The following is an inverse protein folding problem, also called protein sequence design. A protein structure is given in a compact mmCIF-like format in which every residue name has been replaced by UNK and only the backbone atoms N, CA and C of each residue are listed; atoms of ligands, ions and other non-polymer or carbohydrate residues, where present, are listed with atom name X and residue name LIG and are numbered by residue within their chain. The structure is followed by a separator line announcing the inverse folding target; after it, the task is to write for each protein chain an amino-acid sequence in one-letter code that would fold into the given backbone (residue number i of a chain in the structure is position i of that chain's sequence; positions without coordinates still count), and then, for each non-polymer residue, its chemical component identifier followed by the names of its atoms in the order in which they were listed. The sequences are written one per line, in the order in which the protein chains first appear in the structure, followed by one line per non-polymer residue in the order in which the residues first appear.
data_IF_509741368490
#
_entry.id   IF_509741368490
#
_cell.length_a   1.000
_cell.length_b   1.000
_cell.length_c   1.000
_cell.angle_alpha   90.00
_cell.angle_beta   90.00
_cell.angle_gamma   90.00
#
_symmetry.space_group_name_H-M   'P 1'
#
loop_
_entity.id
_entity.type
_entity.pdbx_description
1 polymer ?
#
# COMPACT_ATOMS: atom_id res chain seq x y z
N UNK A 1 8.29 -2.59 -70.91
CA UNK A 1 7.48 -1.06 -70.52
C UNK A 1 6.80 -1.89 -69.00
N UNK A 2 6.96 -1.20 -67.99
CA UNK A 2 6.27 -1.23 -66.38
C UNK A 2 6.46 -2.64 -65.77
N UNK A 3 7.05 -2.23 -64.78
CA UNK A 3 7.29 -1.55 -63.69
C UNK A 3 6.47 -2.92 -62.40
N UNK A 4 7.48 -3.10 -60.95
CA UNK A 4 7.93 -4.30 -60.30
C UNK A 4 7.51 -2.73 -59.16
N UNK A 5 6.57 -2.54 -58.40
CA UNK A 5 6.95 -1.96 -57.47
C UNK A 5 6.97 -2.47 -55.75
N UNK A 6 8.38 -2.86 -55.49
CA UNK A 6 8.68 -3.89 -54.13
C UNK A 6 8.55 -2.49 -53.17
N UNK A 7 7.78 -2.58 -52.14
CA UNK A 7 7.37 -1.08 -51.75
C UNK A 7 8.59 -2.08 -50.03
N UNK A 8 9.78 -1.21 -49.99
CA UNK A 8 10.58 -1.18 -48.80
C UNK A 8 10.07 -0.37 -47.49
N UNK A 9 9.83 -1.22 -46.16
CA UNK A 9 9.71 -0.57 -45.16
C UNK A 9 10.90 -0.48 -44.68
N UNK A 10 11.08 0.73 -44.23
CA UNK A 10 12.54 1.18 -43.53
C UNK A 10 12.59 0.26 -42.33
N UNK A 11 13.40 -0.54 -42.17
CA UNK A 11 13.58 -1.43 -40.47
C UNK A 11 14.31 0.53 -39.66
N UNK A 12 13.60 -0.31 -38.61
CA UNK A 12 13.84 0.46 -37.52
C UNK A 12 14.93 0.12 -36.87
N UNK A 13 15.80 1.26 -36.12
CA UNK A 13 17.39 1.02 -35.46
C UNK A 13 17.00 0.12 -34.66
N UNK A 14 17.71 -0.87 -34.36
CA UNK A 14 18.02 -1.90 -33.31
C UNK A 14 18.90 -0.98 -32.28
N UNK A 15 18.77 -0.05 -30.90
CA UNK A 15 19.45 0.39 -29.92
C UNK A 15 20.03 -1.39 -29.74
N UNK A 16 21.78 -1.07 -29.25
CA UNK A 16 22.47 -1.74 -28.53
C UNK A 16 22.00 -2.00 -27.19
N UNK A 17 21.77 -3.50 -27.14
CA UNK A 17 21.35 -4.50 -26.05
C UNK A 17 22.82 -4.20 -25.03
N UNK A 18 22.94 -3.39 -23.83
CA UNK A 18 23.80 -3.44 -22.80
C UNK A 18 23.09 -4.03 -22.13
N UNK A 19 23.87 -5.12 -21.99
CA UNK A 19 24.00 -6.25 -20.70
C UNK A 19 24.34 -5.46 -19.70
N UNK A 20 23.63 -5.29 -18.86
CA UNK A 20 24.05 -4.86 -17.43
C UNK A 20 24.69 -6.42 -16.46
N UNK A 21 25.86 -6.21 -16.46
CA UNK A 21 26.74 -7.51 -15.84
C UNK A 21 26.77 -6.24 -14.26
N UNK A 22 26.57 -7.14 -13.20
CA UNK A 22 26.22 -6.76 -11.82
C UNK A 22 27.93 -7.11 -11.19
N UNK A 23 28.72 -6.13 -10.56
CA UNK A 23 30.05 -6.09 -9.86
C UNK A 23 29.44 -7.20 -8.29
N UNK A 24 29.56 -8.13 -8.36
CA UNK A 24 29.90 -8.82 -6.90
C UNK A 24 31.32 -8.19 -6.57
N UNK A 25 31.22 -7.39 -5.95
CA UNK A 25 32.62 -7.82 -4.46
C UNK A 25 32.54 -6.40 -3.23
N UNK A 26 31.62 -7.10 -2.36
CA UNK A 26 32.76 -6.81 -0.72
C UNK A 26 32.98 -5.47 -0.45
N UNK A 27 33.08 -4.92 0.99
CA UNK A 27 33.99 -4.12 1.16
C UNK A 27 33.08 -4.30 3.16
N UNK A 28 33.68 -5.22 3.21
CA UNK A 28 34.56 -4.89 5.29
C UNK A 28 35.58 -4.35 5.13
N UNK A 29 35.18 -3.25 6.04
CA UNK A 29 36.49 -2.87 6.78
C UNK A 29 36.65 -1.34 7.23
N UNK A 30 36.41 -1.28 8.38
CA UNK A 30 37.48 -0.27 9.55
C UNK A 30 38.40 0.37 9.17
N UNK A 31 38.55 1.59 8.88
CA UNK A 31 39.87 2.37 10.06
C UNK A 31 40.14 3.95 9.68
N UNK A 32 39.91 4.26 10.72
CA UNK A 32 40.07 6.34 11.16
C UNK A 32 41.61 6.21 10.61
N UNK A 33 41.64 7.87 10.03
CA UNK A 33 42.60 8.92 9.86
C UNK A 33 42.13 9.85 10.40
N UNK A 34 42.80 10.41 10.97
CA UNK A 34 43.45 12.33 11.36
C UNK A 34 43.48 13.29 10.85
N UNK A 35 42.94 14.01 10.18
CA UNK A 35 44.07 15.74 9.72
C UNK A 35 43.42 16.48 10.86
N UNK A 36 44.33 17.18 11.25
CA UNK A 36 44.10 18.69 12.17
C UNK A 36 44.41 19.37 11.20
N UNK A 37 44.56 21.44 11.69
CA UNK A 37 45.34 21.81 11.22
C UNK A 37 44.14 23.23 12.09
N UNK A 38 45.40 23.84 12.89
CA UNK A 38 44.67 24.60 14.23
C UNK A 38 44.03 26.60 13.93
N UNK A 39 44.11 27.04 15.10
CA UNK A 39 43.55 28.29 15.12
C UNK A 39 42.89 28.98 16.25
N UNK A 40 43.82 28.91 17.29
CA UNK A 40 43.56 29.54 18.72
C UNK A 40 42.65 31.18 18.63
N UNK A 41 41.79 30.91 19.93
CA UNK A 41 41.04 31.74 21.20
C UNK A 41 40.57 31.58 22.10
N UNK A 42 41.62 31.47 23.44
CA UNK A 42 40.40 31.29 24.44
C UNK A 42 40.19 32.80 24.96
N UNK A 43 39.64 32.95 25.95
CA UNK A 43 39.83 32.32 27.67
C UNK A 43 38.16 32.18 28.73
N UNK A 44 38.27 30.37 29.38
CA UNK A 44 38.47 30.89 30.72
C UNK A 44 36.33 30.92 31.35
N UNK A 45 36.85 30.35 32.51
CA UNK A 45 35.62 28.79 32.78
C UNK A 45 34.45 28.92 33.79
N UNK A 46 34.02 27.57 33.76
CA UNK A 46 33.28 27.28 35.28
C UNK A 46 33.06 25.81 35.42
N UNK A 47 33.28 25.19 36.46
CA UNK A 47 33.82 24.23 36.63
C UNK A 47 32.36 23.26 36.70
N UNK A 48 32.33 22.36 36.85
CA UNK A 48 32.25 20.95 38.07
C UNK A 48 32.29 19.66 37.70
N UNK A 49 33.10 18.81 39.10
CA UNK A 49 33.56 17.36 38.58
C UNK A 49 32.08 16.25 39.11
N UNK A 50 32.56 15.00 38.41
CA UNK A 50 32.96 13.68 39.02
C UNK A 50 31.56 13.38 40.08
N UNK A 51 31.09 12.06 39.70
CA UNK A 51 32.19 10.77 39.80
C UNK A 51 31.36 9.33 39.70
N UNK A 52 31.79 8.60 38.99
CA UNK A 52 32.01 7.39 39.52
C UNK A 52 31.41 6.59 40.06
N UNK A 53 30.65 5.49 39.76
CA UNK A 53 30.55 4.02 40.42
C UNK A 53 29.76 3.10 39.72
N UNK A 54 29.87 1.89 39.57
CA UNK A 54 29.33 0.46 39.26
C UNK A 54 29.78 -0.07 40.63
N UNK A 55 29.18 -1.22 41.26
CA UNK A 55 28.93 -2.57 40.36
C UNK A 55 27.83 -3.34 41.11
N UNK A 56 27.32 -4.51 40.01
CA UNK A 56 26.63 -5.45 39.69
C UNK A 56 25.99 -6.77 41.70
N UNK A 57 25.46 -7.51 41.13
CA UNK A 57 25.64 -8.59 41.15
C UNK A 57 24.34 -9.10 41.40
N UNK A 58 24.21 -10.55 40.58
CA UNK A 58 23.24 -11.55 40.27
C UNK A 58 22.73 -12.35 41.21
N UNK A 59 21.53 -12.45 40.54
CA UNK A 59 21.16 -13.67 41.50
C UNK A 59 19.77 -14.51 40.45
N UNK A 60 19.40 -15.78 40.89
CA UNK A 60 19.15 -17.05 39.47
C UNK A 60 17.51 -17.18 40.33
N UNK A 61 16.85 -17.81 39.61
CA UNK A 61 15.87 -19.12 39.57
C UNK A 61 14.18 -19.11 39.90
N UNK A 62 13.51 -19.29 39.06
CA UNK A 62 12.68 -20.49 38.96
C UNK A 62 10.58 -19.99 39.30
N UNK A 63 10.13 -19.89 38.62
CA UNK A 63 8.76 -20.90 38.57
C UNK A 63 7.57 -20.88 39.49
N UNK A 64 6.61 -20.13 39.01
CA UNK A 64 5.63 -20.51 40.41
C UNK A 64 3.65 -20.17 39.48
N UNK A 65 3.28 -20.87 39.09
CA UNK A 65 2.48 -20.74 38.21
C UNK A 65 0.78 -20.45 39.35
N UNK A 66 0.21 -19.50 39.09
CA UNK A 66 -0.95 -19.60 39.38
C UNK A 66 -2.15 -19.17 38.24
N UNK A 67 -3.46 -20.08 38.56
CA UNK A 67 -4.21 -19.79 37.93
C UNK A 67 -5.19 -18.92 37.65
N UNK A 68 -5.39 -17.85 36.88
CA UNK A 68 -6.73 -16.81 37.14
C UNK A 68 -7.39 -16.61 35.73
N UNK A 69 -8.50 -17.05 35.51
CA UNK A 69 -9.46 -17.10 34.46
C UNK A 69 -10.07 -15.99 34.39
N UNK A 70 -9.49 -15.38 32.81
CA UNK A 70 -10.16 -14.13 32.86
C UNK A 70 -10.81 -14.72 31.27
N UNK A 71 -12.09 -14.71 30.76
CA UNK A 71 -13.31 -14.45 30.05
C UNK A 71 -12.15 -14.26 28.48
N UNK A 72 -12.06 -15.35 27.69
CA UNK A 72 -12.17 -15.42 26.45
C UNK A 72 -13.57 -14.89 25.97
N UNK A 73 -13.62 -13.61 25.55
CA UNK A 73 -14.50 -13.12 24.29
C UNK A 73 -13.62 -11.96 23.53
N UNK A 74 -12.47 -12.32 22.99
CA UNK A 74 -11.90 -12.28 21.93
C UNK A 74 -10.83 -13.05 20.85
N UNK A 75 -11.66 -14.17 21.04
CA UNK A 75 -11.21 -15.03 19.24
C UNK A 75 -12.02 -14.76 18.34
N UNK A 76 -11.90 -13.76 17.64
CA UNK A 76 -12.43 -14.14 16.65
C UNK A 76 -11.22 -14.94 15.66
N UNK A 77 -12.22 -16.45 15.28
CA UNK A 77 -11.58 -16.79 14.92
C UNK A 77 -10.89 -16.93 13.37
N UNK A 78 -9.25 -16.25 13.35
CA UNK A 78 -8.72 -16.20 12.08
C UNK A 78 -7.88 -17.28 11.97
N UNK A 79 -8.53 -18.56 11.02
CA UNK A 79 -7.49 -19.28 10.68
C UNK A 79 -6.33 -19.15 10.21
N UNK A 80 -5.40 -19.72 11.04
CA UNK A 80 -3.71 -19.92 10.77
C UNK A 80 -3.42 -19.86 9.54
N UNK A 81 -3.58 -19.33 8.45
CA UNK A 81 -3.72 -19.63 7.08
C UNK A 81 -1.91 -19.76 7.20
N UNK A 82 -1.74 -20.66 7.27
CA UNK A 82 -0.08 -21.18 6.60
C UNK A 82 0.19 -20.79 5.75
N UNK A 83 0.98 -19.91 5.08
CA UNK A 83 1.51 -19.53 4.15
C UNK A 83 0.51 -19.09 2.87
N UNK A 84 -0.04 -17.88 3.11
CA UNK A 84 -0.41 -17.41 1.95
C UNK A 84 -0.28 -17.06 0.40
N UNK A 85 1.19 -17.24 0.56
CA UNK A 85 2.41 -17.26 -0.37
C UNK A 85 3.65 -18.58 -0.41
N UNK A 86 3.52 -19.20 -1.45
CA UNK A 86 4.60 -19.69 -1.71
C UNK A 86 6.17 -19.40 -1.41
N UNK A 87 7.25 -20.06 -1.19
CA UNK A 87 8.64 -19.68 -1.59
C UNK A 87 8.90 -19.19 -2.84
N UNK A 88 8.24 -19.73 -3.86
CA UNK A 88 8.82 -19.74 -5.06
C UNK A 88 8.30 -18.54 -5.60
N UNK A 89 6.65 -18.09 -5.48
CA UNK A 89 6.15 -16.39 -5.43
C UNK A 89 7.06 -15.92 -4.60
N UNK A 90 7.64 -15.78 -3.29
CA UNK A 90 8.39 -15.15 -2.59
C UNK A 90 9.70 -14.23 -3.43
N UNK A 91 10.43 -15.24 -3.74
CA UNK A 91 11.53 -15.59 -4.65
C UNK A 91 11.23 -14.68 -6.00
N UNK A 92 10.40 -14.94 -6.51
CA UNK A 92 10.35 -13.95 -7.64
C UNK A 92 9.43 -12.46 -7.07
N UNK A 93 8.75 -12.05 -6.32
CA UNK A 93 8.60 -10.84 -5.81
C UNK A 93 9.80 -10.08 -5.45
N UNK A 94 11.25 -10.75 -4.58
CA UNK A 94 12.29 -10.49 -4.02
C UNK A 94 12.95 -10.28 -5.08
N UNK A 95 13.02 -10.96 -6.50
CA UNK A 95 14.35 -10.85 -7.52
C UNK A 95 13.57 -9.97 -8.74
N UNK A 96 12.34 -9.43 -8.57
CA UNK A 96 11.57 -8.71 -9.71
C UNK A 96 11.13 -7.62 -8.95
N UNK A 97 10.94 -7.26 -7.67
CA UNK A 97 11.36 -5.70 -7.20
C UNK A 97 12.39 -4.81 -7.40
N UNK A 98 13.46 -5.20 -7.26
CA UNK A 98 14.21 -4.08 -7.62
C UNK A 98 14.50 -3.99 -8.99
N UNK A 99 14.01 -4.79 -9.86
CA UNK A 99 13.73 -4.04 -11.34
C UNK A 99 12.40 -2.93 -11.57
N UNK A 100 11.38 -2.89 -10.97
CA UNK A 100 10.24 -1.97 -10.69
C UNK A 100 10.93 -0.39 -9.56
N UNK A 101 11.87 -0.98 -8.68
CA UNK A 101 12.53 0.25 -7.61
C UNK A 101 13.21 0.60 -8.10
N UNK A 102 14.03 0.89 -9.29
CA UNK A 102 15.43 1.27 -9.53
C UNK A 102 14.83 2.57 -10.00
N UNK A 103 13.38 2.58 -10.47
CA UNK A 103 13.14 4.14 -11.09
C UNK A 103 11.27 4.48 -10.48
N UNK A 104 11.19 4.33 -8.96
CA UNK A 104 10.41 3.94 -8.13
C UNK A 104 9.11 5.06 -8.31
N UNK A 105 9.48 6.72 -8.53
CA UNK A 105 8.34 7.89 -8.62
C UNK A 105 8.17 7.87 -10.11
N UNK A 106 9.03 7.51 -11.26
CA UNK A 106 8.88 7.57 -12.51
C UNK A 106 8.09 6.18 -12.36
N UNK A 107 7.77 5.16 -12.46
CA UNK A 107 7.02 3.61 -12.66
C UNK A 107 6.10 3.28 -12.21
N UNK A 108 5.91 4.82 -10.99
CA UNK A 108 4.69 5.03 -10.01
C UNK A 108 3.64 5.47 -11.50
N UNK A 109 4.04 6.97 -11.59
CA UNK A 109 3.69 7.88 -12.47
C UNK A 109 2.78 6.79 -13.40
N UNK A 110 3.93 6.22 -14.10
CA UNK A 110 3.25 5.25 -15.28
C UNK A 110 1.86 4.48 -14.82
N UNK A 111 1.99 3.71 -13.65
CA UNK A 111 1.14 3.11 -13.00
C UNK A 111 -0.51 4.10 -13.12
N UNK A 112 0.18 5.38 -12.65
CA UNK A 112 -1.54 6.39 -12.45
C UNK A 112 -1.46 6.90 -13.84
N UNK A 113 -0.64 6.79 -14.81
CA UNK A 113 -1.12 7.01 -15.74
C UNK A 113 -1.79 6.40 -16.79
N UNK A 114 -1.62 5.07 -16.40
CA UNK A 114 -1.96 3.81 -17.17
C UNK A 114 -3.73 3.51 -16.84
N UNK A 115 -3.57 3.91 -14.96
CA UNK A 115 -5.13 3.77 -15.01
C UNK A 115 -5.94 4.75 -14.81
N UNK A 116 -5.64 5.93 -15.27
CA UNK A 116 -6.21 7.21 -15.56
C UNK A 116 -6.46 6.89 -17.51
N UNK A 117 -5.79 6.15 -18.14
CA UNK A 117 -6.24 5.66 -19.18
C UNK A 117 -7.25 4.89 -19.39
N UNK A 118 -7.42 3.73 -18.40
CA UNK A 118 -8.50 2.72 -18.35
C UNK A 118 -9.56 3.14 -18.06
N UNK A 119 -9.42 3.88 -17.05
CA UNK A 119 -10.77 4.95 -16.33
C UNK A 119 -10.56 6.26 -15.98
N UNK A 120 -11.05 6.97 -17.17
CA UNK A 120 -10.56 8.76 -17.15
C UNK A 120 -11.31 9.34 -16.34
N UNK A 121 -12.12 8.81 -15.61
CA UNK A 121 -12.55 9.74 -14.54
C UNK A 121 -12.23 10.15 -13.31
N UNK A 122 -11.12 8.60 -12.96
CA UNK A 122 -10.37 8.08 -11.91
C UNK A 122 -9.74 9.36 -11.29
N UNK A 123 -9.25 10.34 -11.83
CA UNK A 123 -8.62 11.75 -11.63
C UNK A 123 -9.44 12.41 -10.43
N UNK A 124 -11.05 12.44 -10.55
CA UNK A 124 -11.72 13.03 -10.44
C UNK A 124 -11.86 13.14 -7.98
N UNK A 125 -10.88 11.81 -7.88
CA UNK A 125 -11.11 11.16 -6.74
C UNK A 125 -9.71 12.01 -5.59
N UNK A 126 -8.54 12.54 -6.68
CA UNK A 126 -7.65 13.00 -6.33
C UNK A 126 -7.77 14.77 -5.81
N UNK A 127 -7.21 14.82 -4.70
CA UNK A 127 -7.82 16.17 -3.74
C UNK A 127 -6.97 17.57 -4.78
N UNK A 128 -5.92 17.19 -5.83
CA UNK A 128 -5.11 18.38 -6.61
C UNK A 128 -5.71 18.37 -7.76
N UNK A 129 -6.85 18.31 -8.31
CA UNK A 129 -7.69 18.44 -9.68
C UNK A 129 -7.98 19.91 -9.10
N UNK A 130 -7.72 20.88 -8.21
CA UNK A 130 -7.71 21.92 -8.22
C UNK A 130 -6.59 22.85 -8.52
N UNK A 131 -4.99 22.44 -8.60
CA UNK A 131 -4.48 22.96 -8.96
C UNK A 131 -3.14 22.81 -10.20
N UNK A 132 -2.73 23.81 -10.70
CA UNK A 132 -2.50 23.20 -12.24
C UNK A 132 -1.65 22.16 -12.32
N UNK A 133 -2.04 21.31 -13.31
CA UNK A 133 -0.93 19.82 -13.15
C UNK A 133 0.12 19.99 -13.27
N UNK A 134 0.88 21.41 -13.83
CA UNK A 134 2.17 21.53 -14.11
C UNK A 134 2.95 22.55 -12.61
N UNK A 135 1.59 22.82 -11.79
CA UNK A 135 2.74 23.71 -10.49
C UNK A 135 3.36 22.54 -10.03
N UNK A 136 4.47 23.12 -9.29
CA UNK A 136 5.09 22.45 -8.14
C UNK A 136 4.71 21.55 -7.06
N UNK A 137 3.66 22.39 -6.26
CA UNK A 137 2.63 22.17 -5.39
C UNK A 137 1.94 20.91 -5.93
N UNK A 138 1.41 20.74 -6.99
CA UNK A 138 0.68 19.36 -7.78
C UNK A 138 1.83 18.30 -8.15
N UNK A 139 2.86 18.66 -8.16
CA UNK A 139 4.01 17.67 -8.64
C UNK A 139 4.54 16.77 -7.03
N UNK A 140 4.66 17.88 -6.13
CA UNK A 140 5.01 17.84 -4.59
C UNK A 140 3.92 16.63 -4.37
N UNK A 141 2.66 16.67 -4.24
CA UNK A 141 1.53 16.19 -3.26
C UNK A 141 1.51 14.93 -4.24
N UNK A 142 1.74 14.62 -5.29
CA UNK A 142 1.43 13.51 -6.59
C UNK A 142 2.65 12.82 -6.34
N UNK A 143 3.82 13.56 -6.12
CA UNK A 143 5.21 12.71 -6.02
C UNK A 143 5.02 12.04 -4.53
N UNK A 144 4.84 13.11 -3.48
CA UNK A 144 4.24 11.72 -2.47
C UNK A 144 3.29 10.88 -1.54
N UNK A 145 1.94 10.81 -2.51
CA UNK A 145 1.53 9.65 -2.90
C UNK A 145 1.61 8.60 -3.77
N UNK A 146 2.57 8.94 -4.52
CA UNK A 146 3.22 7.78 -5.30
C UNK A 146 3.88 7.33 -4.72
N UNK A 147 4.61 7.85 -4.13
CA UNK A 147 6.24 6.84 -3.00
C UNK A 147 5.68 6.55 -2.39
N UNK A 148 4.16 6.56 -1.60
CA UNK A 148 3.37 6.00 -0.58
C UNK A 148 2.62 5.02 -1.49
N UNK A 149 1.75 4.97 -2.16
CA UNK A 149 1.89 3.72 -2.97
C UNK A 149 2.64 3.06 -3.29
N UNK A 150 3.98 3.18 -3.73
CA UNK A 150 4.49 2.12 -4.46
C UNK A 150 5.49 1.62 -2.70
N UNK A 151 5.73 2.02 -1.71
CA UNK A 151 5.72 2.09 -0.39
C UNK A 151 5.22 0.74 0.40
N UNK A 152 3.58 0.53 -0.73
CA UNK A 152 2.87 -0.29 0.05
C UNK A 152 3.26 -1.73 -0.83
N UNK A 153 3.96 -2.07 -1.89
CA UNK A 153 4.57 -3.18 -2.34
C UNK A 153 5.67 -3.85 -1.84
N UNK A 154 6.73 -2.86 -1.38
CA UNK A 154 8.07 -3.11 -0.71
C UNK A 154 7.39 -3.59 0.97
N UNK A 155 6.67 -2.76 1.32
CA UNK A 155 6.39 -3.29 3.04
C UNK A 155 5.47 -4.26 2.86
N UNK A 156 4.51 -5.13 1.76
CA UNK A 156 4.06 -6.05 1.36
C UNK A 156 4.96 -7.45 1.18
N UNK A 157 5.71 -7.18 0.60
CA UNK A 157 7.33 -7.67 0.22
C UNK A 157 7.98 -8.30 1.97
N UNK A 158 7.87 -7.00 2.18
CA UNK A 158 8.77 -7.19 3.60
C UNK A 158 7.90 -8.21 4.60
N UNK A 159 6.65 -7.66 4.93
CA UNK A 159 5.87 -8.43 5.59
C UNK A 159 5.52 -9.97 5.46
N UNK A 160 5.82 -10.65 3.91
CA UNK A 160 5.49 -11.39 3.67
C UNK A 160 7.44 -12.49 3.98
N UNK A 161 8.40 -11.75 3.69
CA UNK A 161 9.79 -12.21 3.83
C UNK A 161 9.78 -11.78 5.73
N UNK A 162 9.01 -12.09 6.59
CA UNK A 162 9.61 -12.34 7.82
C UNK A 162 9.48 -10.79 9.15
N UNK A 163 8.67 -9.90 7.88
CA UNK A 163 8.88 -8.52 8.77
C UNK A 163 7.41 -8.87 9.28
N UNK A 164 7.03 -7.49 9.96
CA UNK A 164 5.52 -7.49 10.88
C UNK A 164 4.17 -7.84 9.89
N UNK A 165 3.87 -8.63 9.82
CA UNK A 165 2.49 -9.05 9.33
C UNK A 165 1.38 -8.26 9.93
N UNK A 166 1.35 -8.19 11.24
CA UNK A 166 0.43 -7.78 11.83
C UNK A 166 0.11 -6.09 11.91
N UNK A 167 1.28 -5.44 11.81
CA UNK A 167 1.17 -4.19 11.66
C UNK A 167 1.22 -3.46 10.48
N UNK A 168 1.84 -4.66 9.32
CA UNK A 168 1.17 -4.28 7.43
C UNK A 168 -0.39 -4.15 7.81
N UNK A 169 -0.78 -5.54 7.85
CA UNK A 169 -2.44 -5.45 8.15
C UNK A 169 -3.17 -4.24 8.50
N UNK A 170 -2.92 -3.90 9.89
CA UNK A 170 -3.43 -2.69 10.62
C UNK A 170 -3.45 -1.73 9.49
N UNK A 171 -2.08 -1.17 9.50
CA UNK A 171 -1.97 0.22 7.76
C UNK A 171 -2.80 -0.03 7.15
N UNK A 172 -2.61 -1.42 6.99
CA UNK A 172 -3.58 -1.28 5.50
C UNK A 172 -4.79 -1.82 5.11
N UNK A 173 -5.22 -1.77 6.58
CA UNK A 173 -7.14 -1.89 7.03
C UNK A 173 -7.19 0.12 7.22
N UNK A 174 -6.14 0.37 8.23
CA UNK A 174 -6.63 2.21 8.19
C UNK A 174 -6.73 2.78 6.68
N UNK A 175 -5.60 2.48 5.93
CA UNK A 175 -5.41 2.69 4.61
C UNK A 175 -6.98 2.39 3.68
N UNK A 176 -7.56 1.34 3.83
CA UNK A 176 -8.53 1.09 3.62
C UNK A 176 -9.92 2.05 3.71
N UNK A 177 -10.07 2.33 5.26
CA UNK A 177 -10.95 3.19 5.86
C UNK A 177 -11.07 4.37 5.34
N UNK A 178 -10.18 4.89 5.06
CA UNK A 178 -9.45 6.29 4.28
C UNK A 178 -9.63 6.58 2.80
N UNK A 179 -9.93 5.34 2.04
CA UNK A 179 -10.15 5.41 0.46
C UNK A 179 -11.95 5.60 0.68
N UNK A 180 -12.29 4.88 1.73
CA UNK A 180 -14.08 4.70 1.96
C UNK A 180 -14.62 5.69 2.29
N UNK A 181 -14.00 6.72 3.06
CA UNK A 181 -14.05 7.57 3.61
C UNK A 181 -13.32 9.38 2.08
N UNK A 182 -13.24 9.20 0.90
CA UNK A 182 -13.49 9.54 0.03
C UNK A 182 -14.74 9.72 -0.77
N UNK A 183 -15.75 10.88 -1.30
CA UNK A 183 -16.84 10.99 -1.52
C UNK A 183 -17.05 10.47 -3.28
N UNK A 184 -17.58 9.06 -2.84
CA UNK A 184 -18.19 8.62 -4.50
C UNK A 184 -16.70 7.33 -4.64
N UNK A 185 -16.12 7.23 -3.96
CA UNK A 185 -14.98 6.50 -4.01
C UNK A 185 -15.80 5.29 -3.90
N UNK A 186 -15.18 3.80 -4.98
CA UNK A 186 -15.40 2.74 -4.82
C UNK A 186 -14.66 1.61 -4.91
N UNK A 187 -14.76 0.75 -3.80
CA UNK A 187 -14.01 -0.76 -4.23
C UNK A 187 -13.23 -1.04 -5.51
N UNK A 188 -14.31 -0.84 -6.61
CA UNK A 188 -13.84 -1.48 -7.80
C UNK A 188 -12.98 -1.08 -8.61
N UNK A 189 -12.56 0.58 -7.94
CA UNK A 189 -11.54 1.29 -9.00
C UNK A 189 -10.39 0.81 -8.34
N UNK A 190 -10.16 -0.32 -7.24
CA UNK A 190 -9.00 -0.90 -7.16
C UNK A 190 -8.74 -1.95 -8.25
N UNK A 191 -9.59 -2.53 -8.92
CA UNK A 191 -9.62 -3.35 -10.51
C UNK A 191 -8.34 -2.59 -11.43
N UNK A 192 -9.10 -1.29 -11.60
CA UNK A 192 -8.36 -0.13 -12.63
C UNK A 192 -7.09 -0.31 -11.98
N UNK A 193 -6.31 -0.08 -10.91
CA UNK A 193 -5.30 -0.10 -10.52
C UNK A 193 -4.64 -1.62 -10.78
N UNK A 194 -5.35 -2.56 -9.95
CA UNK A 194 -4.59 -4.00 -10.47
C UNK A 194 -3.97 -3.68 -12.04
N UNK A 195 -4.65 -4.03 -13.00
CA UNK A 195 -4.68 -3.54 -14.29
C UNK A 195 -3.64 -2.88 -14.67
N UNK A 196 -3.83 -1.79 -14.08
CA UNK A 196 -2.79 -0.72 -14.67
C UNK A 196 -1.37 -1.56 -13.71
N UNK A 197 -1.37 -1.47 -12.63
CA UNK A 197 0.45 -1.73 -12.02
C UNK A 197 0.63 -2.79 -13.31
N UNK A 198 -0.29 -4.79 -13.54
CA UNK A 198 0.28 -5.16 -14.30
C UNK A 198 0.78 -4.88 -15.68
N UNK A 199 0.23 -4.31 -16.47
CA UNK A 199 0.78 -3.56 -17.77
C UNK A 199 1.68 -2.61 -17.37
N UNK A 200 1.89 -1.91 -16.47
CA UNK A 200 3.29 -1.05 -16.51
C UNK A 200 4.31 -2.01 -15.98
N UNK A 201 4.30 -3.16 -14.91
CA UNK A 201 5.62 -4.37 -15.13
C UNK A 201 5.87 -4.81 -15.88
N UNK A 202 4.70 -5.32 -17.03
CA UNK A 202 4.60 -6.06 -18.52
C UNK A 202 5.60 -4.60 -19.36
N UNK A 203 5.16 -3.68 -19.09
CA UNK A 203 6.03 -3.06 -19.95
C UNK A 203 7.85 -2.53 -19.36
N UNK A 204 7.62 -2.49 -18.04
CA UNK A 204 8.94 -2.64 -17.75
C UNK A 204 10.26 -3.40 -17.84
N UNK A 205 9.55 -4.94 -17.68
CA UNK A 205 10.06 -6.14 -17.63
C UNK A 205 10.21 -7.03 -18.23
N UNK A 206 9.69 -6.44 -19.85
CA UNK A 206 9.41 -7.18 -21.06
C UNK A 206 9.33 -8.25 -21.43
N UNK A 207 10.62 -8.91 -21.50
CA UNK A 207 10.67 -10.77 -21.42
C UNK A 207 10.85 -11.58 -20.15
N UNK A 208 11.31 -10.42 -19.16
CA UNK A 208 11.45 -11.16 -17.75
C UNK A 208 9.77 -11.21 -17.42
N UNK A 209 9.08 -10.85 -17.94
CA UNK A 209 7.72 -10.61 -16.89
C UNK A 209 7.02 -11.54 -17.78
N UNK A 210 7.30 -12.50 -17.41
CA UNK A 210 6.89 -14.27 -17.60
C UNK A 210 5.34 -14.40 -16.85
N UNK A 211 4.82 -15.19 -17.45
CA UNK A 211 3.50 -16.05 -16.73
C UNK A 211 3.60 -16.19 -15.46
N UNK A 212 4.70 -17.08 -14.46
CA UNK A 212 4.80 -16.89 -13.39
C UNK A 212 5.33 -15.56 -12.30
N UNK A 213 6.01 -14.61 -13.13
CA UNK A 213 5.81 -13.18 -12.77
C UNK A 213 4.63 -12.56 -12.44
N UNK A 214 3.71 -12.81 -14.15
CA UNK A 214 2.62 -12.53 -13.56
C UNK A 214 1.81 -12.33 -12.52
N UNK A 215 1.90 -13.82 -12.45
CA UNK A 215 0.63 -14.40 -11.63
C UNK A 215 1.45 -14.01 -10.10
N UNK A 216 2.40 -14.35 -9.30
CA UNK A 216 2.85 -13.76 -7.98
C UNK A 216 2.73 -12.59 -7.87
N UNK A 217 3.08 -11.16 -9.05
CA UNK A 217 2.71 -10.32 -8.77
C UNK A 217 1.15 -9.95 -8.44
N UNK A 218 -0.01 -10.42 -9.37
CA UNK A 218 -1.44 -10.29 -9.33
C UNK A 218 -1.80 -10.54 -8.09
N UNK A 219 -1.33 -12.15 -7.53
CA UNK A 219 -1.28 -12.48 -6.09
C UNK A 219 -1.20 -11.44 -5.11
N UNK A 220 0.04 -10.99 -5.07
CA UNK A 220 0.23 -9.89 -4.29
C UNK A 220 -0.77 -8.53 -4.01
N UNK A 221 -1.26 -8.16 -5.75
CA UNK A 221 -1.58 -6.91 -5.87
C UNK A 221 -2.91 -7.66 -5.05
N UNK A 222 -3.87 -8.60 -5.47
CA UNK A 222 -5.29 -8.85 -4.31
C UNK A 222 -5.29 -9.56 -3.18
N UNK A 223 -3.88 -9.83 -2.32
CA UNK A 223 -3.79 -9.67 -1.07
C UNK A 223 -3.42 -8.27 -0.53
N UNK A 224 -2.95 -7.43 -1.07
CA UNK A 224 -3.54 -5.75 -0.95
C UNK A 224 -4.40 -5.11 -0.68
N UNK A 225 -4.70 -5.41 -2.18
CA UNK A 225 -6.58 -5.22 -2.27
C UNK A 225 -7.44 -5.74 -1.62
N UNK A 226 -7.40 -7.10 -1.16
CA UNK A 226 -8.36 -7.69 0.10
C UNK A 226 -8.41 -7.15 1.27
N UNK A 227 -7.13 -6.77 1.74
CA UNK A 227 -7.03 -5.89 3.06
C UNK A 227 -7.56 -4.46 3.13
N UNK A 228 -7.35 -4.03 1.76
CA UNK A 228 -7.79 -2.53 1.31
C UNK A 228 -9.46 -2.60 1.80
N UNK A 229 -10.31 -3.60 0.77
CA UNK A 229 -11.24 -3.70 1.37
C UNK A 229 -12.48 -3.96 1.94
N UNK A 230 -11.77 -5.12 2.67
CA UNK A 230 -11.98 -5.18 4.57
C UNK A 230 -11.96 -3.50 5.37
N UNK A 231 -11.07 -2.93 5.53
CA UNK A 231 -10.67 -1.66 5.71
C UNK A 231 -11.69 -0.98 5.15
N UNK A 232 -12.12 -0.90 3.92
CA UNK A 232 -13.45 0.03 3.24
C UNK A 232 -14.52 -0.70 4.00
N UNK A 233 -15.03 -1.56 4.12
CA UNK A 233 -16.10 -2.55 4.51
C UNK A 233 -16.41 -1.91 5.96
N UNK A 234 -15.67 -2.02 6.67
CA UNK A 234 -15.35 -1.85 8.30
C UNK A 234 -15.63 -0.58 8.42
N UNK A 235 -15.35 0.60 7.58
CA UNK A 235 -15.36 2.35 7.51
C UNK A 235 -16.90 2.25 7.52
N UNK A 236 -17.54 1.46 6.19
CA UNK A 236 -18.90 1.86 6.26
C UNK A 236 -20.00 1.11 6.88
N UNK A 237 -19.67 0.03 8.00
CA UNK A 237 -20.62 -0.69 9.06
C UNK A 237 -20.56 0.28 10.17
N UNK A 238 -19.44 0.77 9.93
CA UNK A 238 -19.52 1.66 11.71
C UNK A 238 -20.09 3.31 11.17
N UNK A 239 -20.21 3.54 9.95
CA UNK A 239 -20.34 5.18 9.45
C UNK A 239 -22.47 4.88 9.66
N UNK A 240 -22.51 3.21 9.14
CA UNK A 240 -23.81 3.16 9.42
C UNK A 240 -24.81 2.76 10.72
N UNK A 241 -23.48 2.33 11.63
CA UNK A 241 -23.73 2.46 13.49
C UNK A 241 -24.06 3.44 13.62
N UNK A 242 -23.24 4.56 13.83
CA UNK A 242 -23.56 5.81 13.90
C UNK A 242 -24.76 6.36 13.58
N UNK A 243 -24.86 6.34 11.94
CA UNK A 243 -26.07 7.30 11.72
C UNK A 243 -27.03 6.59 11.87
N UNK A 244 -27.85 5.63 12.61
CA UNK A 244 -28.66 4.39 13.44
C UNK A 244 -28.73 5.10 15.07
N UNK A 245 -27.70 5.36 15.43
CA UNK A 245 -27.41 5.55 16.71
C UNK A 245 -28.11 6.77 17.01
N UNK A 246 -27.51 7.81 16.44
CA UNK A 246 -27.56 9.21 15.90
C UNK A 246 -29.25 9.61 15.76
N UNK A 247 -30.05 8.95 14.96
CA UNK A 247 -31.32 8.36 14.42
C UNK A 247 -32.74 8.24 15.89
N UNK A 248 -31.80 7.23 16.64
CA UNK A 248 -32.49 6.44 17.77
C UNK A 248 -32.54 7.87 18.87
N UNK A 249 -31.33 8.15 18.84
CA UNK A 249 -31.22 9.35 19.96
C UNK A 249 -32.24 10.67 19.61
N UNK A 250 -32.32 11.07 18.31
CA UNK A 250 -32.93 12.13 18.02
C UNK A 250 -34.54 12.00 18.57
N UNK A 251 -35.02 10.59 17.85
CA UNK A 251 -36.11 9.69 17.98
C UNK A 251 -36.76 9.91 19.57
N UNK A 252 -36.06 9.36 20.57
CA UNK A 252 -36.22 9.32 21.64
C UNK A 252 -36.32 10.57 22.23
N UNK A 253 -35.78 12.07 22.09
CA UNK A 253 -35.87 13.41 21.93
C UNK A 253 -37.40 13.71 21.82
N UNK A 254 -37.54 13.21 20.89
CA UNK A 254 -39.56 13.69 20.48
C UNK A 254 -40.16 13.01 20.52
N UNK A 255 -40.15 12.00 21.60
CA UNK A 255 -41.51 11.26 21.45
C UNK A 255 -41.50 10.82 23.03
N UNK A 256 -43.37 11.18 24.04
CA UNK A 256 -43.22 10.78 25.20
C UNK A 256 -43.83 8.77 24.31
N UNK A 257 -43.41 7.93 25.92
CA UNK A 257 -44.42 6.66 26.13
C UNK A 257 -44.84 6.22 24.25
N UNK A 258 -43.91 4.29 23.91
CA UNK A 258 -44.80 3.31 23.63
C UNK A 258 -43.83 2.37 23.73
N UNK A 259 -43.74 1.18 23.82
CA UNK A 259 -42.95 0.05 23.69
C UNK A 259 -42.37 -1.15 22.66
N UNK A 260 -40.91 -1.12 22.57
CA UNK A 260 -40.08 -2.23 22.35
C UNK A 260 -40.49 -2.87 21.25
N UNK A 261 -39.89 -2.69 20.39
CA UNK A 261 -39.65 -3.90 19.08
C UNK A 261 -38.34 -3.92 18.76
N UNK A 262 -37.88 -4.98 19.22
CA UNK A 262 -36.18 -5.54 18.85
C UNK A 262 -36.47 -5.76 17.34
N UNK A 263 -36.09 -5.44 16.13
CA UNK A 263 -35.71 -5.69 15.04
C UNK A 263 -34.56 -4.67 14.23
N UNK A 264 -33.24 -5.41 14.75
CA UNK A 264 -31.86 -4.66 13.88
C UNK A 264 -31.67 -6.07 12.58
N UNK A 265 -32.93 -6.15 12.12
CA UNK A 265 -32.95 -6.94 10.22
C UNK A 265 -32.37 -5.21 9.39
N UNK A 266 -30.97 -5.73 8.89
CA UNK A 266 -30.65 -4.32 8.00
C UNK A 266 -31.79 -3.66 6.98
N UNK A 267 -32.14 -2.69 7.45
CA UNK A 267 -32.62 -2.05 6.39
C UNK A 267 -32.51 -2.03 5.03
N UNK A 268 -32.71 -3.09 4.43
CA UNK A 268 -32.61 -3.72 3.17
C UNK A 268 -33.39 -2.98 2.29
N UNK A 269 -31.98 -2.19 1.59
CA UNK A 269 -32.98 -1.14 0.43
C UNK A 269 -31.74 0.06 0.08
N UNK A 270 -30.98 0.19 1.33
CA UNK A 270 -30.07 1.65 1.09
C UNK A 270 -28.67 0.90 0.56
N UNK A 271 -28.13 1.30 -1.11
CA UNK A 271 -27.41 0.93 -1.78
C UNK A 271 -26.07 1.30 -0.78
N UNK A 272 -24.90 0.27 -1.13
CA UNK A 272 -23.74 0.44 -0.64
C UNK A 272 -22.96 1.71 -0.91
N UNK A 273 -22.02 2.30 -0.10
CA UNK A 273 -21.31 3.49 -0.34
C UNK A 273 -20.17 3.07 -0.67
N UNK A 274 -19.63 1.87 -0.38
CA UNK A 274 -18.31 1.87 -0.99
C UNK A 274 -18.40 0.50 -1.70
N UNK A 275 -19.62 -0.09 -2.24
CA UNK A 275 -19.66 -0.98 -3.43
C UNK A 275 -20.38 -0.36 -4.35
N UNK A 276 -20.56 -0.95 -5.93
CA UNK A 276 -20.99 -0.46 -6.94
C UNK A 276 -22.41 -1.44 -6.86
N UNK A 277 -23.91 -0.49 -7.09
CA UNK A 277 -24.77 -1.03 -7.78
C UNK A 277 -24.38 -1.99 -8.94
N UNK A 278 -25.06 -3.39 -9.19
CA UNK A 278 -25.20 -3.44 -10.57
C UNK A 278 -25.17 -2.46 -12.14
N UNK A 279 -26.10 -1.48 -11.88
CA UNK A 279 -26.18 -0.74 -13.14
C UNK A 279 -24.79 0.81 -12.64
N UNK A 280 -24.56 0.84 -12.22
CA UNK A 280 -23.14 1.07 -11.61
C UNK A 280 -22.13 0.46 -12.45
N UNK A 281 -22.18 -0.39 -11.30
CA UNK A 281 -20.90 -1.77 -12.42
C UNK A 281 -21.06 -1.90 -13.94
N UNK A 282 -22.39 -2.06 -14.62
CA UNK A 282 -22.37 -1.55 -15.88
C UNK A 282 -21.76 -0.72 -17.03
N UNK A 283 -22.27 0.55 -16.07
CA UNK A 283 -22.07 1.58 -16.85
C UNK A 283 -20.18 1.98 -16.27
N UNK A 284 -19.33 1.31 -15.18
CA UNK A 284 -17.72 1.28 -15.19
C UNK A 284 -17.46 0.76 -15.91
N UNK A 285 -17.97 -0.46 -16.38
CA UNK A 285 -17.04 -1.21 -17.79
C UNK A 285 -17.40 -0.65 -18.72
N UNK A 286 -18.59 -0.29 -18.92
CA UNK A 286 -18.55 0.59 -20.42
C UNK A 286 -17.55 2.24 -20.32
N UNK A 287 -17.07 2.52 -19.34
CA UNK A 287 -16.42 3.70 -19.28
C UNK A 287 -14.95 2.81 -19.34
N UNK A 288 -14.29 1.50 -19.23
CA UNK A 288 -12.96 1.67 -19.04
C UNK A 288 -12.83 1.23 -20.70
N UNK A 289 -11.69 1.45 -20.91
CA UNK A 289 -11.01 1.07 -22.34
C UNK A 289 -9.92 -0.04 -22.84
#
# INVERSE_FOLDING_TARGET
MGAEQSRLYPEKPRLPRKRLSLPLQLMTTTSSTTVNCGGRVTPKPVSCELSQLTPGSSCSQREGQLVGNETNLNQFFRPETENQFTEFELDVLLSTWPLIDANRLENGWLVFQNAFSIYPELPKFFHFDQLPRDSEEYMERGSRHILAFMGVFVNAIDSLNGGDKERFYERMMLLGARHAAIPGMKTEYFKVFKQAILMTWESLMYEEFTDDVRRAWAHLIDYVIGILNEGCLVFEEEEEKILLETQLSHRASDSQLLPYGSSTRRRSGQPSVVSMTPEELANFYSLCK
#
